data_IF_273890826914
#
_entry.id   IF_273890826914
#
_cell.length_a   1.000
_cell.length_b   1.000
_cell.length_c   1.000
_cell.angle_alpha   90.00
_cell.angle_beta   90.00
_cell.angle_gamma   90.00
#
_symmetry.space_group_name_H-M   'P 1'
#
loop_
_entity.id
_entity.type
_entity.pdbx_description
1 polymer ?
#
# COMPACT_ATOMS: atom_id res chain seq x y z
N UNK A 1 3.56 0.25 32.41
CA UNK A 1 3.11 -1.48 31.72
C UNK A 1 2.00 -1.06 30.41
N UNK A 2 3.03 -1.16 29.38
CA UNK A 2 2.20 -0.99 28.55
C UNK A 2 1.16 -2.33 28.07
N UNK A 3 0.01 -2.05 28.30
CA UNK A 3 -0.87 -3.29 28.08
C UNK A 3 -0.70 -4.13 26.82
N UNK A 4 -0.23 -5.30 26.43
CA UNK A 4 -0.27 -5.86 25.40
C UNK A 4 -2.04 -6.10 24.97
N UNK A 5 -2.02 -5.14 24.11
CA UNK A 5 -3.25 -5.45 23.60
C UNK A 5 -3.59 -6.64 23.17
N UNK A 6 -4.63 -6.73 23.48
CA UNK A 6 -5.36 -8.59 22.97
C UNK A 6 -5.70 -8.44 21.46
N UNK A 7 -5.26 -9.18 20.57
CA UNK A 7 -5.17 -9.86 19.17
C UNK A 7 -6.52 -10.32 19.15
N UNK A 8 -7.45 -10.20 19.16
CA UNK A 8 -8.72 -10.76 19.00
C UNK A 8 -9.09 -10.77 17.44
N UNK A 9 -9.36 -11.58 16.78
CA UNK A 9 -9.32 -12.19 15.03
C UNK A 9 -10.49 -13.29 15.39
N UNK A 10 -11.17 -13.07 13.69
CA UNK A 10 -11.77 -14.18 13.42
C UNK A 10 -10.90 -15.43 12.28
N UNK A 11 -10.39 -15.91 12.36
CA UNK A 11 -9.90 -16.77 11.51
C UNK A 11 -10.96 -17.61 10.66
N UNK A 12 -10.64 -17.11 9.35
CA UNK A 12 -11.05 -17.79 8.21
C UNK A 12 -10.34 -18.42 7.47
N UNK A 13 -10.41 -19.73 7.10
CA UNK A 13 -9.28 -21.08 5.70
C UNK A 13 -10.26 -20.98 4.60
N UNK A 14 -9.93 -20.24 3.68
CA UNK A 14 -10.67 -20.34 2.19
C UNK A 14 -9.59 -20.08 1.27
N UNK A 15 -9.75 -20.74 -0.17
CA UNK A 15 -9.24 -20.24 -1.33
C UNK A 15 -9.97 -19.15 -1.88
N UNK A 16 -11.32 -19.22 -1.62
CA UNK A 16 -12.26 -18.32 -2.52
C UNK A 16 -12.96 -16.90 -1.91
N UNK A 17 -11.98 -16.49 -1.31
CA UNK A 17 -12.05 -14.56 -1.17
C UNK A 17 -12.18 -13.52 -2.74
N UNK A 18 -13.09 -12.95 -2.80
CA UNK A 18 -13.21 -11.90 -3.47
C UNK A 18 -12.59 -10.58 -2.86
N UNK A 19 -11.73 -10.64 -4.27
CA UNK A 19 -10.78 -9.45 -3.66
C UNK A 19 -10.62 -8.21 -4.91
N UNK A 20 -11.77 -8.55 -5.57
CA UNK A 20 -12.04 -7.45 -7.28
C UNK A 20 -12.64 -6.07 -6.48
N UNK A 21 -13.18 -6.39 -4.62
CA UNK A 21 -13.93 -4.95 -4.65
C UNK A 21 -13.55 -4.37 -3.32
N UNK A 22 -12.84 -3.33 -3.41
CA UNK A 22 -11.75 -2.80 -1.97
C UNK A 22 -13.03 -2.57 -1.17
N UNK A 23 -14.37 -2.16 -1.38
CA UNK A 23 -15.18 -1.40 -0.66
C UNK A 23 -15.87 -2.63 0.25
N UNK A 24 -15.79 -3.88 0.85
CA UNK A 24 -16.16 -4.43 2.24
C UNK A 24 -14.93 -4.18 2.65
N UNK A 25 -13.45 -4.66 2.24
CA UNK A 25 -12.49 -4.08 3.06
C UNK A 25 -12.29 -2.68 3.78
N UNK A 26 -12.98 -1.46 2.71
CA UNK A 26 -13.10 -0.19 3.69
C UNK A 26 -13.82 -0.33 4.53
N UNK A 27 -15.25 -0.66 4.35
CA UNK A 27 -16.21 -0.72 5.35
C UNK A 27 -16.11 -1.41 6.49
N UNK A 28 -15.24 -2.62 6.46
CA UNK A 28 -14.55 -3.23 7.61
C UNK A 28 -13.46 -2.71 8.50
N UNK A 29 -12.40 -1.99 7.75
CA UNK A 29 -11.44 -1.22 8.41
C UNK A 29 -12.06 0.14 9.00
N UNK A 30 -12.95 0.76 8.30
CA UNK A 30 -13.72 2.23 9.21
C UNK A 30 -14.52 1.63 10.49
N UNK A 31 -14.73 0.83 10.40
CA UNK A 31 -15.85 -0.24 11.51
C UNK A 31 -14.57 -1.16 12.87
N UNK A 32 -13.51 -0.82 12.19
CA UNK A 32 -12.82 -1.32 13.68
C UNK A 32 -12.28 -3.21 12.80
N UNK A 33 -12.34 -3.77 11.84
CA UNK A 33 -12.07 -5.36 11.37
C UNK A 33 -11.24 -4.90 10.61
N UNK A 34 -9.60 -5.19 11.07
CA UNK A 34 -8.56 -5.43 10.08
C UNK A 34 -8.43 -6.25 9.12
N UNK A 35 -8.63 -6.70 7.77
CA UNK A 35 -8.05 -7.81 7.13
C UNK A 35 -6.11 -7.72 7.13
N UNK A 36 -5.98 -9.00 7.24
CA UNK A 36 -5.02 -9.24 6.51
C UNK A 36 -4.76 -11.25 6.47
N UNK A 37 -3.76 -11.37 5.71
CA UNK A 37 -3.62 -13.23 5.03
C UNK A 37 -2.42 -13.59 5.42
N UNK A 38 -2.77 -14.64 5.84
CA UNK A 38 -1.53 -16.02 5.35
C UNK A 38 -1.19 -16.93 4.30
N UNK A 39 -0.75 -16.94 3.43
CA UNK A 39 -0.43 -17.72 2.63
C UNK A 39 -0.31 -18.96 3.35
N UNK A 40 -1.18 -20.07 2.19
CA UNK A 40 -1.80 -19.90 1.03
C UNK A 40 -3.41 -19.34 1.34
N UNK A 41 -4.10 -19.43 2.33
CA UNK A 41 -5.35 -19.67 2.39
C UNK A 41 -6.09 -19.38 3.65
N UNK A 42 -5.53 -18.75 4.56
CA UNK A 42 -5.49 -18.19 6.19
C UNK A 42 -5.88 -16.66 6.01
N UNK A 43 -7.05 -16.61 6.20
CA UNK A 43 -7.55 -14.79 6.54
C UNK A 43 -8.16 -14.40 7.78
N UNK A 44 -7.00 -14.15 8.25
CA UNK A 44 -7.56 -13.07 9.88
C UNK A 44 -8.02 -11.62 9.97
N UNK A 45 -9.24 -11.38 10.24
CA UNK A 45 -9.99 -10.34 10.58
C UNK A 45 -9.59 -9.94 12.13
N UNK A 46 -8.40 -9.07 12.39
CA UNK A 46 -8.29 -8.57 13.38
C UNK A 46 -9.27 -7.60 14.00
N UNK A 47 -9.73 -7.60 15.13
CA UNK A 47 -10.82 -6.26 15.69
C UNK A 47 -9.72 -5.34 16.63
N UNK A 48 -10.71 -3.95 16.35
CA UNK A 48 -10.31 -3.05 17.03
C UNK A 48 -10.32 -3.29 18.70
N UNK A 49 -9.00 -2.57 19.48
CA UNK A 49 -8.96 -3.45 20.81
C UNK A 49 -9.81 -2.60 21.67
N UNK A 50 -10.35 -1.06 21.05
CA UNK A 50 -11.09 -0.55 21.97
C UNK A 50 -12.22 -0.24 22.24
N UNK A 51 -12.87 -0.73 21.13
CA UNK A 51 -14.04 -1.29 20.72
C UNK A 51 -14.79 -2.12 21.76
N UNK A 52 -16.04 -2.43 22.12
CA UNK A 52 -16.80 -2.75 22.97
C UNK A 52 -17.45 -4.08 22.43
N UNK A 53 -18.61 -3.77 21.56
CA UNK A 53 -19.40 -4.40 21.05
C UNK A 53 -19.44 -4.24 19.32
N UNK A 54 -19.39 -5.63 18.60
CA UNK A 54 -19.30 -5.75 17.19
C UNK A 54 -20.59 -6.58 16.84
N UNK A 55 -21.48 -5.96 15.60
CA UNK A 55 -22.61 -7.11 14.97
C UNK A 55 -21.84 -7.04 13.72
N UNK A 56 -21.32 -8.70 13.73
CA UNK A 56 -21.00 -8.89 12.31
C UNK A 56 -21.74 -9.58 11.60
N UNK A 57 -21.90 -9.55 10.32
CA UNK A 57 -22.36 -10.71 9.53
C UNK A 57 -21.57 -11.48 8.61
N UNK A 58 -21.93 -12.66 8.62
CA UNK A 58 -20.90 -14.12 7.93
C UNK A 58 -21.64 -14.66 7.57
N UNK A 59 -21.35 -15.22 6.47
CA UNK A 59 -21.88 -16.39 5.27
C UNK A 59 -22.14 -17.44 6.45
N UNK A 60 -23.29 -18.27 5.81
CA UNK A 60 -22.91 -19.69 6.83
C UNK A 60 -21.90 -20.76 5.64
N UNK A 61 -20.87 -21.58 6.54
CA UNK A 61 -19.82 -22.59 5.59
C UNK A 61 -20.63 -23.65 4.76
N UNK A 62 -22.25 -23.66 4.96
CA UNK A 62 -22.47 -24.34 3.50
C UNK A 62 -23.98 -24.46 3.90
N UNK A 63 -24.92 -24.48 2.43
CA UNK A 63 -25.94 -24.46 2.30
C UNK A 63 -26.45 -25.60 1.52
N UNK A 64 -26.68 -26.90 2.22
CA UNK A 64 -27.42 -28.02 1.27
C UNK A 64 -27.82 -27.74 -0.07
N UNK A 65 -27.63 -28.37 -1.14
CA UNK A 65 -28.01 -28.28 -2.25
C UNK A 65 -28.27 -26.71 -3.17
N UNK A 66 -27.59 -25.98 -3.03
CA UNK A 66 -26.94 -24.44 -3.55
C UNK A 66 -25.97 -24.64 -4.75
N UNK A 67 -25.78 -24.29 -5.55
CA UNK A 67 -24.77 -24.47 -6.77
C UNK A 67 -23.69 -23.71 -6.17
N UNK A 68 -22.44 -24.42 -6.19
CA UNK A 68 -21.12 -24.10 -5.59
C UNK A 68 -20.16 -22.93 -6.58
N UNK A 69 -21.21 -22.34 -7.87
CA UNK A 69 -20.80 -20.92 -8.14
C UNK A 69 -21.20 -19.99 -7.04
N UNK A 70 -22.47 -20.10 -6.80
CA UNK A 70 -23.31 -19.05 -5.48
C UNK A 70 -22.61 -19.34 -4.01
N UNK A 71 -21.93 -20.05 -4.07
CA UNK A 71 -21.10 -20.42 -2.83
C UNK A 71 -19.42 -19.32 -2.44
N UNK A 72 -19.32 -18.43 -2.64
CA UNK A 72 -18.34 -17.34 -3.10
C UNK A 72 -18.08 -17.01 -1.64
N UNK A 73 -17.57 -17.28 -0.79
CA UNK A 73 -17.35 -17.16 0.33
C UNK A 73 -16.51 -15.73 0.53
N UNK A 74 -17.59 -14.64 0.78
CA UNK A 74 -16.94 -12.83 0.77
C UNK A 74 -16.21 -13.08 2.42
N UNK A 75 -16.15 -13.81 2.90
CA UNK A 75 -15.41 -13.32 4.63
C UNK A 75 -16.68 -12.43 5.47
N UNK A 76 -16.31 -12.05 6.66
CA UNK A 76 -16.95 -11.05 7.51
C UNK A 76 -17.31 -9.99 7.41
N UNK A 77 -18.60 -9.13 8.02
CA UNK A 77 -18.82 -8.27 7.18
C UNK A 77 -19.32 -7.34 8.80
N UNK A 78 -18.34 -6.42 9.17
CA UNK A 78 -19.34 -5.54 10.00
C UNK A 78 -19.89 -4.90 10.04
N UNK A 79 -21.55 -4.91 10.18
CA UNK A 79 -22.67 -4.37 10.47
C UNK A 79 -22.95 -3.27 11.27
N UNK A 80 -22.82 -2.94 12.36
CA UNK A 80 -22.42 -2.00 13.28
C UNK A 80 -21.35 -2.52 14.49
N UNK A 81 -21.11 -1.08 14.99
CA UNK A 81 -20.04 -1.06 16.18
C UNK A 81 -20.41 -0.27 17.36
N UNK A 82 -20.64 -0.74 18.53
CA UNK A 82 -20.57 0.32 19.60
C UNK A 82 -20.04 0.56 20.48
N UNK A 83 -19.56 2.20 20.91
CA UNK A 83 -18.79 2.13 21.91
C UNK A 83 -19.70 2.65 23.42
N UNK A 84 -19.34 2.31 24.23
CA UNK A 84 -19.51 2.50 25.56
C UNK A 84 -19.69 3.97 26.26
N UNK A 85 -20.80 4.56 26.37
CA UNK A 85 -20.81 6.06 26.26
C UNK A 85 -20.70 6.37 28.09
N UNK A 86 -20.10 6.51 29.00
CA UNK A 86 -20.13 6.39 30.21
C UNK A 86 -21.22 7.53 30.63
N UNK A 87 -21.43 8.87 29.85
CA UNK A 87 -22.35 10.07 30.48
C UNK A 87 -23.66 9.42 30.24
N UNK A 88 -23.99 9.27 29.05
CA UNK A 88 -25.38 7.93 28.90
C UNK A 88 -25.86 7.08 29.69
N UNK A 89 -24.73 6.24 29.98
CA UNK A 89 -24.69 4.86 30.19
C UNK A 89 -24.94 3.72 29.25
N UNK A 90 -24.87 4.01 27.94
CA UNK A 90 -25.78 3.30 27.28
C UNK A 90 -24.60 3.20 25.74
N UNK A 91 -24.83 2.40 24.97
CA UNK A 91 -24.07 1.89 23.86
C UNK A 91 -23.95 3.52 22.60
N UNK A 92 -23.54 3.57 22.02
CA UNK A 92 -23.49 4.75 21.04
C UNK A 92 -23.11 3.71 19.80
N UNK A 93 -23.76 3.75 18.66
CA UNK A 93 -23.43 3.16 17.47
C UNK A 93 -22.50 4.25 16.53
N UNK A 94 -21.17 3.64 16.20
CA UNK A 94 -20.26 4.68 15.79
C UNK A 94 -20.08 3.58 14.17
N UNK A 95 -20.12 5.02 13.16
CA UNK A 95 -19.70 4.25 11.81
C UNK A 95 -18.44 4.21 11.78
N UNK A 96 -17.32 5.03 12.04
CA UNK A 96 -15.73 4.83 11.71
C UNK A 96 -15.25 5.41 13.19
N UNK A 97 -14.48 4.07 13.04
CA UNK A 97 -13.81 4.21 15.10
C UNK A 97 -12.23 4.69 14.44
N UNK A 98 -11.84 5.41 15.46
CA UNK A 98 -10.60 5.74 15.20
C UNK A 98 -9.45 4.13 15.25
N UNK A 99 -8.64 4.18 14.43
CA UNK A 99 -7.71 3.47 14.06
C UNK A 99 -6.44 3.76 14.46
N UNK A 100 -6.16 5.04 15.64
CA UNK A 100 -4.80 5.56 15.75
C UNK A 100 -3.42 5.78 14.82
N UNK A 101 -4.15 6.01 13.39
CA UNK A 101 -2.92 5.37 12.41
C UNK A 101 -2.35 7.81 12.47
N UNK A 102 -3.63 8.07 12.40
CA UNK A 102 -3.18 9.93 12.42
C UNK A 102 -2.13 9.99 13.56
N UNK A 103 -2.37 9.56 14.62
CA UNK A 103 -1.50 9.73 15.72
C UNK A 103 -0.40 9.08 15.27
N UNK A 104 -0.41 7.75 15.32
CA UNK A 104 0.69 7.15 14.55
C UNK A 104 1.85 8.08 13.62
N UNK A 105 1.17 8.61 12.68
CA UNK A 105 2.19 9.71 11.43
C UNK A 105 2.91 11.21 12.13
N UNK A 106 1.63 11.38 13.30
CA UNK A 106 2.13 12.50 14.30
C UNK A 106 3.41 12.18 14.91
N UNK A 107 3.63 11.07 15.87
CA UNK A 107 4.59 10.75 16.41
C UNK A 107 5.35 10.80 15.86
N UNK A 108 5.45 10.36 14.49
CA UNK A 108 6.93 10.13 14.24
C UNK A 108 7.25 10.55 12.87
N UNK A 109 6.31 11.84 12.93
CA UNK A 109 6.54 13.08 11.99
C UNK A 109 6.86 12.98 10.21
N UNK A 110 5.89 11.78 10.02
CA UNK A 110 5.76 11.71 8.48
C UNK A 110 5.01 13.24 8.10
N UNK A 111 5.31 13.74 6.95
CA UNK A 111 4.82 14.83 6.19
C UNK A 111 4.05 14.69 4.96
N UNK A 112 4.01 13.59 4.34
CA UNK A 112 3.58 12.93 3.05
C UNK A 112 2.00 13.06 3.14
N UNK A 113 1.96 14.04 2.35
CA UNK A 113 0.46 14.28 1.61
C UNK A 113 -0.73 13.15 2.05
N UNK A 114 0.12 11.76 0.78
CA UNK A 114 -0.80 10.83 0.83
C UNK A 114 -1.36 10.04 1.68
N UNK A 115 -0.31 10.40 2.63
CA UNK A 115 -0.37 9.44 3.91
C UNK A 115 -1.47 9.90 5.20
N UNK A 116 -1.08 11.10 4.75
CA UNK A 116 -1.92 12.43 6.09
C UNK A 116 -3.36 12.74 5.37
N UNK A 117 -3.81 12.39 4.70
CA UNK A 117 -5.05 12.64 3.18
C UNK A 117 -6.13 11.29 4.09
N UNK A 118 -7.18 12.05 4.59
CA UNK A 118 -8.20 11.30 5.18
C UNK A 118 -9.07 10.69 4.19
N UNK A 119 -8.90 11.40 3.12
CA UNK A 119 -9.34 11.14 1.62
C UNK A 119 -9.06 9.75 0.91
N UNK A 120 -7.70 10.01 1.10
CA UNK A 120 -6.95 8.65 0.51
C UNK A 120 -7.45 7.06 1.63
N UNK A 121 -7.69 6.42 0.62
CA UNK A 121 -8.43 5.05 1.42
C UNK A 121 -7.27 4.05 1.99
N UNK A 122 -7.47 3.20 3.00
CA UNK A 122 -5.67 2.61 3.77
C UNK A 122 -5.23 2.00 2.00
N UNK A 123 -6.10 1.51 1.69
CA UNK A 123 -5.11 0.69 0.98
C UNK A 123 -4.86 1.38 -0.55
N UNK A 124 -5.07 2.27 -0.69
CA UNK A 124 -3.85 3.30 -1.12
C UNK A 124 -2.75 3.45 -0.15
N UNK A 125 -2.59 4.45 0.75
CA UNK A 125 -1.96 4.30 1.60
C UNK A 125 -0.86 2.88 1.56
N UNK A 126 -1.36 1.90 1.75
CA UNK A 126 -1.06 0.41 1.51
C UNK A 126 0.29 0.63 0.39
N UNK A 127 -0.23 0.53 -0.94
CA UNK A 127 -0.38 0.12 -1.48
C UNK A 127 1.29 1.57 -2.06
N UNK A 128 1.07 2.63 -1.73
CA UNK A 128 1.78 3.61 -2.14
C UNK A 128 3.05 3.37 -1.48
N UNK A 129 3.41 2.64 -0.33
CA UNK A 129 4.79 2.03 0.29
C UNK A 129 5.31 0.82 -0.28
N UNK A 130 3.95 0.08 -0.79
CA UNK A 130 4.68 -1.42 -1.50
C UNK A 130 5.46 -1.12 -2.84
N UNK A 131 5.02 0.28 -3.59
CA UNK A 131 5.78 0.58 -4.64
C UNK A 131 6.45 1.14 -4.40
N UNK A 132 6.80 2.08 -3.17
CA UNK A 132 8.13 2.94 -2.85
C UNK A 132 8.95 2.27 -2.37
N UNK A 133 8.93 1.05 -2.14
CA UNK A 133 9.52 0.11 -1.14
C UNK A 133 10.25 -1.27 -2.55
N UNK A 134 9.49 -0.75 -3.79
CA UNK A 134 9.76 -2.27 -4.86
C UNK A 134 9.27 -3.24 -4.39
N UNK A 135 8.73 -3.12 -3.61
CA UNK A 135 8.00 -4.86 -2.97
C UNK A 135 5.81 -5.02 -3.72
N UNK A 136 6.88 -5.07 -5.23
CA UNK A 136 5.62 -5.68 -5.93
C UNK A 136 5.78 -6.96 -6.62
N UNK A 137 4.61 -7.48 -6.85
CA UNK A 137 4.71 -8.90 -7.21
C UNK A 137 3.99 -8.86 -8.77
N UNK A 138 5.10 -9.55 -9.75
CA UNK A 138 4.64 -9.05 -10.53
C UNK A 138 4.53 -10.58 -11.24
N UNK A 139 4.26 -11.38 -11.23
CA UNK A 139 4.38 -13.06 -11.25
C UNK A 139 3.31 -13.42 -11.78
N UNK A 140 2.94 -13.69 -13.10
CA UNK A 140 2.28 -14.39 -13.97
C UNK A 140 1.78 -13.53 -14.92
N UNK A 141 0.22 -13.96 -15.76
CA UNK A 141 -0.12 -12.83 -16.99
C UNK A 141 -0.79 -11.80 -16.09
N UNK A 142 -1.31 -11.56 -14.64
CA UNK A 142 -1.92 -10.67 -14.06
C UNK A 142 -0.66 -9.87 -13.34
N UNK A 143 -0.72 -8.84 -14.02
CA UNK A 143 -0.06 -7.45 -13.52
C UNK A 143 -0.55 -6.67 -12.14
N UNK A 144 -1.40 -7.07 -11.45
CA UNK A 144 -2.63 -6.74 -10.55
C UNK A 144 -2.08 -6.52 -9.35
N UNK A 145 -0.39 -6.51 -9.18
CA UNK A 145 0.30 -6.24 -7.45
C UNK A 145 -0.56 -5.90 -6.44
N UNK A 146 -1.19 -4.96 -7.01
CA UNK A 146 -2.05 -3.01 -6.38
C UNK A 146 -3.31 -4.16 -5.76
N UNK A 147 -3.07 -5.61 -5.52
CA UNK A 147 -4.36 -6.44 -5.14
C UNK A 147 -4.33 -6.31 -4.07
N UNK A 148 -5.70 -6.61 -3.06
CA UNK A 148 -4.81 -6.89 -1.36
C UNK A 148 -4.22 -7.99 -0.87
N UNK A 149 -4.16 -9.34 -2.06
CA UNK A 149 -4.16 -10.46 -1.54
C UNK A 149 -2.86 -10.70 -2.16
N UNK A 150 -1.50 -9.44 -2.79
CA UNK A 150 -0.78 -9.59 -3.34
C UNK A 150 0.44 -8.64 -2.69
N UNK A 151 -0.63 -7.33 -1.68
CA UNK A 151 0.63 -6.37 -1.28
C UNK A 151 1.32 -7.11 0.35
N UNK A 152 2.28 -6.76 0.50
CA UNK A 152 3.34 -7.30 1.12
C UNK A 152 2.93 -7.07 2.46
N UNK A 153 2.57 -6.01 2.77
CA UNK A 153 2.20 -5.12 4.05
C UNK A 153 0.58 -5.98 4.78
N UNK A 154 -0.59 -6.13 3.66
CA UNK A 154 -1.38 -7.43 4.31
C UNK A 154 -1.05 -9.04 4.63
N UNK A 155 0.10 -9.48 4.27
CA UNK A 155 0.68 -10.65 4.46
C UNK A 155 1.33 -11.02 6.17
N UNK A 156 0.22 -11.60 6.63
CA UNK A 156 1.31 -11.95 8.24
C UNK A 156 2.37 -13.30 8.10
N UNK A 157 3.08 -13.03 8.93
CA UNK A 157 4.41 -13.66 9.15
C UNK A 157 3.90 -15.21 10.00
N UNK A 158 4.72 -16.40 10.12
CA UNK A 158 4.85 -17.12 11.09
C UNK A 158 4.68 -16.87 12.33
N UNK A 159 5.38 -15.65 12.40
CA UNK A 159 5.31 -15.26 14.24
C UNK A 159 4.07 -14.13 14.44
N UNK A 160 2.79 -14.33 13.45
CA UNK A 160 1.47 -13.58 13.43
C UNK A 160 2.18 -12.00 13.44
N UNK A 161 3.04 -11.60 12.85
CA UNK A 161 3.46 -10.28 12.40
C UNK A 161 2.65 -9.49 11.72
N UNK A 162 1.95 -8.31 12.52
CA UNK A 162 1.52 -7.68 11.76
C UNK A 162 1.93 -6.30 10.88
N UNK A 163 2.15 -6.38 9.65
CA UNK A 163 3.06 -5.46 9.16
C UNK A 163 2.40 -4.41 8.56
N UNK A 164 1.49 -4.54 8.90
CA UNK A 164 0.40 -3.63 7.95
C UNK A 164 0.71 -1.68 8.54
N UNK A 165 1.18 -1.23 7.60
CA UNK A 165 0.71 0.26 7.90
C UNK A 165 0.09 0.94 9.08
N UNK A 166 -1.55 1.04 8.29
CA UNK A 166 -2.26 1.25 8.69
C UNK A 166 -3.08 0.58 9.94
N UNK A 167 -2.31 -0.52 10.60
CA UNK A 167 -2.74 -1.35 11.81
C UNK A 167 -1.52 -1.03 12.74
N UNK A 168 -2.11 0.32 13.45
CA UNK A 168 -0.46 0.61 14.23
C UNK A 168 -0.37 -0.29 15.94
N UNK A 169 -1.62 -1.13 16.07
CA UNK A 169 -1.50 -1.78 17.70
C UNK A 169 -0.83 -3.20 17.59
N UNK A 170 -0.53 -3.18 16.84
CA UNK A 170 1.01 -4.47 17.00
C UNK A 170 2.18 -3.90 17.00
N UNK A 171 2.50 -4.18 18.56
CA UNK A 171 3.60 -3.30 18.95
C UNK A 171 5.03 -4.14 18.08
N UNK A 172 4.49 -5.79 17.75
CA UNK A 172 6.26 -6.45 17.73
C UNK A 172 6.61 -5.66 16.09
N UNK A 173 5.69 -5.19 15.14
CA UNK A 173 5.74 -4.63 14.23
C UNK A 173 5.79 -3.16 14.07
N UNK A 174 5.98 -2.50 15.00
CA UNK A 174 6.92 -0.95 14.99
C UNK A 174 7.73 -0.24 15.10
N UNK A 175 8.86 -0.92 14.71
CA UNK A 175 10.12 -1.07 13.56
C UNK A 175 9.62 -1.04 12.28
N UNK A 176 8.69 -2.01 12.06
CA UNK A 176 8.71 -2.26 10.40
C UNK A 176 8.11 -1.14 9.87
N UNK A 177 6.90 -0.53 10.89
CA UNK A 177 6.40 0.61 10.50
C UNK A 177 6.85 2.02 10.22
N UNK A 178 8.00 2.07 11.57
CA UNK A 178 8.81 3.22 11.36
C UNK A 178 9.46 3.06 9.96
N UNK A 179 10.33 1.88 9.75
CA UNK A 179 10.94 1.44 8.58
C UNK A 179 10.19 2.19 7.50
N UNK A 180 8.92 1.96 6.91
CA UNK A 180 8.29 2.82 5.96
C UNK A 180 8.28 4.08 6.19
N UNK A 181 7.85 4.44 6.92
CA UNK A 181 7.68 5.95 7.13
C UNK A 181 9.13 6.53 6.77
N UNK A 182 10.31 6.22 7.68
CA UNK A 182 11.76 6.29 7.03
C UNK A 182 11.94 6.33 5.64
N UNK A 183 11.64 5.25 4.96
CA UNK A 183 11.46 5.55 3.50
C UNK A 183 10.91 6.20 2.91
N UNK A 184 9.43 6.43 2.89
CA UNK A 184 9.03 7.92 2.39
C UNK A 184 10.05 8.89 2.78
N UNK A 185 9.91 9.07 3.53
CA UNK A 185 10.59 10.69 4.30
C UNK A 185 11.81 10.78 3.38
N UNK A 186 12.78 9.72 3.26
CA UNK A 186 13.89 9.78 2.82
C UNK A 186 13.93 9.93 1.13
N UNK A 187 12.79 9.52 0.85
CA UNK A 187 12.46 10.14 -0.51
C UNK A 187 12.46 11.21 -1.07
N UNK A 188 10.86 11.90 0.04
CA UNK A 188 10.96 13.21 -0.26
C UNK A 188 11.94 13.89 0.27
N UNK A 189 12.41 14.18 1.30
CA UNK A 189 12.72 15.19 1.93
C UNK A 189 14.54 15.06 1.94
N UNK A 190 14.85 14.18 1.25
CA UNK A 190 16.65 14.02 0.52
C UNK A 190 16.95 13.72 -0.58
N UNK A 191 16.08 12.49 -1.25
CA UNK A 191 16.18 12.12 -2.75
C UNK A 191 16.01 13.09 -3.38
N UNK A 192 14.37 13.93 -3.62
CA UNK A 192 13.64 14.16 -4.44
C UNK A 192 14.02 15.63 -3.89
N UNK A 193 14.46 16.10 -2.71
CA UNK A 193 14.48 17.42 -2.97
C UNK A 193 16.35 17.93 -3.23
N UNK A 194 16.91 16.60 -3.81
CA UNK A 194 18.29 17.07 -4.18
C UNK A 194 18.54 16.78 -6.27
N UNK A 195 18.63 17.84 -6.37
CA UNK A 195 18.89 17.83 -7.96
C UNK A 195 20.06 16.77 -9.02
N UNK A 196 21.10 16.36 -7.56
CA UNK A 196 21.96 15.46 -7.81
C UNK A 196 21.89 14.22 -7.89
N UNK A 197 20.87 13.65 -7.30
CA UNK A 197 20.56 12.79 -6.75
C UNK A 197 19.25 11.77 -8.01
N UNK A 198 19.14 12.95 -8.30
CA UNK A 198 17.77 12.79 -9.72
C UNK A 198 18.67 12.32 -11.20
N UNK A 199 18.66 10.70 -11.65
CA UNK A 199 19.16 10.56 -12.60
C UNK A 199 18.77 11.31 -13.97
N UNK A 200 19.17 11.12 -15.02
CA UNK A 200 18.81 12.13 -16.07
C UNK A 200 17.65 11.27 -16.58
N UNK A 201 17.27 10.30 -16.51
CA UNK A 201 15.92 9.66 -16.66
C UNK A 201 14.60 10.14 -15.67
N UNK A 202 14.94 11.68 -14.72
CA UNK A 202 14.14 12.05 -14.25
C UNK A 202 14.33 13.55 -14.32
N UNK A 203 15.27 13.78 -15.20
CA UNK A 203 15.83 15.41 -15.55
C UNK A 203 14.05 15.88 -15.80
N UNK A 204 13.02 15.83 -15.91
CA UNK A 204 11.70 16.57 -15.76
C UNK A 204 11.35 17.13 -14.73
N UNK A 205 11.69 16.26 -13.97
CA UNK A 205 11.24 16.02 -12.22
C UNK A 205 12.21 16.86 -11.40
N UNK A 206 12.97 17.35 -11.68
CA UNK A 206 13.84 18.63 -10.93
C UNK A 206 13.68 19.91 -10.77
N UNK A 207 13.08 20.07 -9.21
CA UNK A 207 12.25 21.32 -9.12
C UNK A 207 10.70 21.09 -9.08
N UNK A 208 10.51 20.20 -9.84
CA UNK A 208 8.85 19.71 -10.31
C UNK A 208 8.42 18.78 -9.71
N UNK A 209 9.02 18.38 -8.70
CA UNK A 209 8.37 17.32 -7.93
C UNK A 209 8.44 17.61 -6.51
N UNK A 210 7.87 17.17 -5.33
CA UNK A 210 8.00 17.37 -3.97
C UNK A 210 7.80 16.33 -3.02
N UNK A 211 6.56 14.83 -3.41
CA UNK A 211 6.71 13.71 -2.47
C UNK A 211 6.54 12.98 -3.51
N UNK A 212 6.37 11.91 -2.94
CA UNK A 212 6.01 10.39 -3.54
C UNK A 212 4.16 10.25 -3.84
N UNK A 213 3.72 10.15 -4.86
CA UNK A 213 2.25 10.12 -4.47
C UNK A 213 1.67 9.39 -6.27
N UNK A 214 0.58 8.96 -6.19
CA UNK A 214 -0.02 7.77 -7.22
C UNK A 214 -0.67 9.08 -8.45
N UNK A 215 -0.37 8.84 -9.87
CA UNK A 215 -0.87 9.07 -11.11
C UNK A 215 -2.34 9.12 -10.67
N UNK A 216 -2.97 10.49 -11.18
CA UNK A 216 -4.38 9.99 -11.01
C UNK A 216 -4.70 9.89 -12.62
N UNK A 217 -5.76 8.72 -12.48
CA UNK A 217 -6.37 8.28 -14.20
C UNK A 217 -7.92 8.48 -13.73
N UNK A 218 -8.32 10.03 -13.30
CA UNK A 218 -9.79 10.33 -13.65
C UNK A 218 -10.81 9.98 -12.08
N UNK A 219 -10.79 8.55 -11.93
CA UNK A 219 -11.70 7.94 -10.75
C UNK A 219 -10.71 7.28 -10.00
N UNK A 220 -9.70 7.23 -10.30
CA UNK A 220 -8.86 5.75 -10.04
C UNK A 220 -7.34 6.22 -10.21
N UNK A 221 -6.55 5.63 -9.14
CA UNK A 221 -4.75 5.16 -9.74
C UNK A 221 -4.87 4.76 -10.84
N UNK A 222 -3.40 5.35 -10.95
CA UNK A 222 -2.60 4.46 -11.77
C UNK A 222 -1.52 3.65 -11.46
N UNK A 223 -1.57 3.00 -9.97
CA UNK A 223 -0.74 2.01 -9.44
C UNK A 223 0.38 1.44 -10.29
N UNK A 224 0.66 1.86 -11.20
CA UNK A 224 2.12 1.83 -11.85
C UNK A 224 3.25 2.62 -11.43
N UNK A 225 2.56 4.56 -11.28
CA UNK A 225 3.19 5.32 -10.87
C UNK A 225 3.41 5.78 -9.46
N UNK A 226 4.42 5.88 -8.49
CA UNK A 226 4.47 7.01 -7.44
C UNK A 226 5.09 8.00 -7.09
N UNK A 227 5.39 8.84 -8.83
CA UNK A 227 5.92 10.27 -9.10
C UNK A 227 5.58 11.00 -9.94
N UNK A 228 4.92 11.90 -9.74
CA UNK A 228 4.24 12.98 -10.53
C UNK A 228 4.69 14.25 -10.38
N UNK A 229 5.06 15.27 -11.77
CA UNK A 229 5.18 16.46 -12.06
C UNK A 229 3.99 17.13 -11.08
N UNK A 230 4.44 18.43 -10.52
CA UNK A 230 3.21 19.50 -10.15
C UNK A 230 2.50 20.21 -11.25
N UNK A 231 2.90 19.84 -12.20
CA UNK A 231 1.75 20.11 -13.06
C UNK A 231 1.21 19.02 -13.72
N UNK A 232 0.63 17.70 -13.21
CA UNK A 232 0.49 16.52 -13.78
C UNK A 232 0.34 15.59 -14.23
N UNK A 233 1.67 16.11 -15.20
CA UNK A 233 1.70 15.40 -16.50
C UNK A 233 2.75 14.45 -16.56
N UNK A 234 3.82 14.80 -15.93
CA UNK A 234 4.93 13.35 -16.36
C UNK A 234 4.64 12.28 -14.90
N UNK A 235 4.67 11.45 -14.99
CA UNK A 235 4.34 10.50 -14.25
C UNK A 235 6.63 9.06 -13.99
N UNK A 236 6.25 8.72 -13.34
CA UNK A 236 7.38 7.97 -13.61
C UNK A 236 6.98 7.10 -12.16
N UNK A 237 7.85 5.64 -11.75
CA UNK A 237 7.91 4.58 -11.03
C UNK A 237 9.44 4.37 -10.23
N UNK A 238 9.30 5.08 -9.08
CA UNK A 238 10.71 5.15 -7.87
C UNK A 238 10.59 4.16 -7.17
N UNK A 239 11.38 3.75 -6.47
CA UNK A 239 11.16 3.09 -5.04
C UNK A 239 12.74 3.18 -4.62
N UNK A 240 12.74 3.19 -3.16
CA UNK A 240 14.17 3.19 -1.89
C UNK A 240 14.32 2.18 -1.67
N UNK A 241 15.57 1.25 -1.39
CA UNK A 241 15.54 0.13 -0.96
C UNK A 241 16.15 0.20 0.50
N UNK A 242 16.73 1.17 0.83
CA UNK A 242 17.69 1.39 1.99
C UNK A 242 19.10 0.98 1.84
N UNK A 243 19.50 0.33 2.78
CA UNK A 243 20.75 -0.06 3.27
C UNK A 243 20.72 -1.61 2.69
N UNK A 244 21.40 -1.36 1.21
CA UNK A 244 21.21 -2.71 0.57
C UNK A 244 22.45 -2.84 -0.60
N UNK A 245 22.68 -4.06 -0.83
CA UNK A 245 23.45 -4.17 -2.06
C UNK A 245 23.02 -3.48 -3.73
N UNK A 246 23.87 -3.66 -4.12
CA UNK A 246 23.69 -2.86 -6.30
C UNK A 246 22.98 -4.41 -6.59
N UNK A 247 23.33 -5.28 -6.20
CA UNK A 247 22.42 -6.54 -6.66
C UNK A 247 21.23 -6.64 -6.28
N UNK A 248 20.46 -6.36 -5.07
CA UNK A 248 19.62 -6.33 -4.77
C UNK A 248 18.64 -5.48 -5.34
N UNK A 249 19.43 -3.90 -5.45
CA UNK A 249 18.68 -2.83 -5.94
C UNK A 249 18.45 -3.54 -7.55
N UNK A 250 19.46 -3.91 -7.95
CA UNK A 250 19.08 -4.10 -9.74
C UNK A 250 18.09 -5.26 -9.63
N UNK A 251 17.67 -6.25 -8.83
CA UNK A 251 16.82 -6.83 -8.81
C UNK A 251 15.55 -6.20 -8.89
N UNK A 252 15.51 -5.26 -7.69
CA UNK A 252 14.30 -4.75 -7.60
C UNK A 252 14.12 -3.80 -8.65
N UNK A 253 14.72 -3.23 -9.28
CA UNK A 253 14.55 -2.14 -10.52
C UNK A 253 13.85 -3.14 -11.60
N UNK A 254 14.74 -4.62 -11.91
CA UNK A 254 14.02 -5.45 -12.92
C UNK A 254 12.79 -5.91 -12.76
N UNK A 255 12.63 -6.29 -11.49
CA UNK A 255 11.32 -6.27 -11.00
C UNK A 255 10.18 -5.28 -11.45
N UNK A 256 10.08 -3.91 -11.10
CA UNK A 256 9.65 -2.54 -11.53
C UNK A 256 9.45 -2.55 -12.83
N UNK A 257 10.28 -3.02 -13.50
CA UNK A 257 10.17 -3.04 -15.19
C UNK A 257 9.21 -3.64 -15.48
N UNK A 258 8.90 -4.76 -15.26
CA UNK A 258 8.08 -6.04 -15.23
C UNK A 258 6.34 -5.54 -15.20
N UNK A 259 6.27 -4.41 -14.35
CA UNK A 259 5.10 -3.23 -14.26
C UNK A 259 4.83 -2.78 -15.65
N UNK A 260 5.33 -3.37 -16.78
CA UNK A 260 5.23 -2.29 -18.41
C UNK A 260 6.11 -3.38 -19.54
N UNK A 261 4.96 -3.37 -20.67
CA UNK A 261 5.71 -4.31 -21.65
C UNK A 261 7.00 -3.67 -22.07
N UNK A 262 7.57 -4.53 -22.61
CA UNK A 262 8.56 -4.33 -22.98
C UNK A 262 9.34 -2.96 -23.82
N UNK A 263 8.30 -3.11 -24.75
CA UNK A 263 8.44 -1.68 -25.57
C UNK A 263 7.64 -0.36 -25.11
N UNK A 264 7.48 -0.57 -23.67
CA UNK A 264 6.96 0.76 -22.78
C UNK A 264 7.83 2.23 -22.60
N UNK A 265 7.53 2.96 -23.22
CA UNK A 265 8.62 4.18 -23.16
C UNK A 265 8.61 4.42 -21.60
N UNK A 266 7.55 4.31 -20.44
CA UNK A 266 7.80 4.37 -19.30
C UNK A 266 9.05 2.99 -18.83
N UNK A 267 9.38 2.38 -19.01
CA UNK A 267 10.45 1.32 -18.52
C UNK A 267 11.45 2.40 -18.73
N UNK A 268 12.15 3.76 -19.09
CA UNK A 268 13.02 4.45 -18.93
C UNK A 268 12.75 5.44 -17.95
N UNK A 269 11.45 5.45 -17.16
CA UNK A 269 11.22 6.27 -16.06
C UNK A 269 11.20 5.56 -15.15
N UNK A 270 11.95 4.24 -15.17
CA UNK A 270 11.83 3.62 -13.38
C UNK A 270 13.09 4.22 -13.13
N UNK A 271 13.05 4.39 -11.48
CA UNK A 271 14.22 4.94 -10.62
C UNK A 271 14.51 3.71 -9.38
N UNK A 272 15.82 3.21 -9.28
CA UNK A 272 15.58 2.45 -7.86
C UNK A 272 16.63 3.29 -7.03
N UNK A 273 16.61 3.69 -5.87
CA UNK A 273 18.02 4.13 -5.29
C UNK A 273 17.92 3.30 -3.99
N UNK A 274 19.34 3.49 -3.46
CA UNK A 274 19.75 2.26 -2.44
C UNK A 274 20.85 2.87 -2.36
N UNK A 275 21.27 2.36 -0.45
CA UNK A 275 22.86 2.67 0.24
C UNK A 275 23.55 1.47 0.18
N UNK A 276 24.80 1.49 -0.24
CA UNK A 276 25.95 1.08 0.01
C UNK A 276 27.16 1.07 0.63
N UNK A 277 27.24 0.39 2.06
CA UNK A 277 28.65 1.09 2.56
C UNK A 277 28.86 1.99 3.20
N UNK A 278 27.66 2.89 3.29
CA UNK A 278 27.92 4.38 3.98
C UNK A 278 26.73 5.45 3.77
N UNK A 279 26.96 6.95 3.72
CA UNK A 279 26.06 7.45 3.87
C UNK A 279 25.17 8.07 2.52
N UNK A 280 26.17 7.31 1.49
CA UNK A 280 25.97 8.07 0.12
C UNK A 280 24.69 6.79 -0.96
N UNK A 281 24.00 8.13 -1.46
CA UNK A 281 22.81 7.17 -1.91
C UNK A 281 23.25 6.91 -3.67
N UNK A 282 23.14 5.83 -4.00
CA UNK A 282 23.16 5.36 -5.24
C UNK A 282 21.97 4.97 -6.40
N UNK A 283 21.57 5.22 -7.41
CA UNK A 283 21.05 4.67 -8.21
C UNK A 283 20.78 3.68 -8.86
N UNK A 284 19.97 3.00 -9.62
CA UNK A 284 19.76 1.97 -10.98
C UNK A 284 18.29 2.55 -11.60
N UNK A 285 18.97 3.25 -13.03
CA UNK A 285 17.94 4.18 -13.92
C UNK A 285 18.62 3.59 -15.15
N UNK A 286 17.70 4.13 -16.28
CA UNK A 286 17.97 4.42 -17.60
C UNK A 286 19.31 5.09 -17.56
N UNK A 287 20.25 5.27 -18.84
CA UNK A 287 20.82 5.97 -19.14
C UNK A 287 20.76 6.84 -19.75
N UNK A 288 19.39 6.70 -20.85
CA UNK A 288 19.62 7.09 -21.88
C UNK A 288 18.01 8.52 -21.17
N UNK A 289 17.95 9.80 -21.88
CA UNK A 289 17.13 11.15 -21.78
C UNK A 289 16.08 10.43 -22.16
N UNK A 290 14.84 10.80 -21.20
CA UNK A 290 13.94 10.63 -22.37
C UNK A 290 13.21 11.65 -23.27
N UNK A 291 12.42 10.72 -24.10
CA UNK A 291 12.16 11.41 -25.41
C UNK A 291 10.51 12.23 -24.94
N UNK A 292 10.37 13.28 -25.37
CA UNK A 292 8.77 13.55 -25.63
C UNK A 292 7.53 12.90 -25.75
N UNK A 293 8.03 11.65 -26.72
CA UNK A 293 6.88 10.95 -26.46
C UNK A 293 7.13 9.93 -25.94
N UNK A 294 8.22 9.72 -24.47
CA UNK A 294 8.09 8.99 -23.29
C UNK A 294 7.03 9.39 -22.21
N UNK A 295 6.91 10.43 -22.67
CA UNK A 295 5.76 11.33 -21.41
C UNK A 295 4.60 11.49 -21.90
N UNK A 296 4.16 10.68 -23.09
CA UNK A 296 2.55 10.85 -23.56
C UNK A 296 1.65 10.17 -22.99
N UNK A 297 0.59 10.37 -22.56
CA UNK A 297 -0.61 9.46 -22.26
C UNK A 297 -1.50 9.72 -24.03
N UNK A 298 -0.76 10.23 -24.93
CA UNK A 298 -1.18 10.04 -26.08
C UNK A 298 -1.02 8.89 -26.61
N UNK A 299 -1.18 7.90 -27.12
CA UNK A 299 -0.10 6.69 -28.07
C UNK A 299 -0.07 7.76 -29.55
N UNK A 300 1.39 7.38 -29.98
CA UNK A 300 1.16 7.86 -31.31
C UNK A 300 0.39 7.22 -32.20
N UNK A 301 0.15 8.26 -32.97
CA UNK A 301 -1.60 8.07 -33.90
C UNK A 301 -0.50 7.14 -35.02
N UNK A 302 -1.09 5.76 -34.97
CA UNK A 302 -0.62 4.94 -35.64
C UNK A 302 -1.24 5.83 -37.09
N UNK A 303 -0.59 6.16 -38.44
CA UNK A 303 -0.87 6.54 -39.60
C UNK A 303 -0.15 5.13 -40.03
N UNK A 304 -1.36 4.87 -40.46
CA UNK A 304 -1.54 3.46 -41.50
C UNK A 304 -0.46 2.73 -42.28
#
# INVERSE_FOLDING_TARGET
PLIQLSKSSILFKTNDVEFDRDTRFINNHNKGLYYMHLKPNSHYYYLNPFAEVFLISNQKPSSAGENPALIRRTGPEVMKVYQWNQEEGDFDDVDVLNDGFDDFLREYNCENGILQDSQISFIDKERLINLSQGNVTTRGDDKGWHKIDRLETFQVDANEKIKRLTYVYDELSLEDRKKYLEIIEEINLKILADENLLPESLSSFKNNCSEVMFFNKGTSYDYKYNLVTKDGKRKATIAYTGRNTKALARKTYDKLLDLFEEDNQSRKMVVVWYKEGGSNIYNISSTKKPDATDDSTNKPNSIY
#
